data_IF_039318315015
#
_entry.id   IF_039318315015
#
_cell.length_a   1.000
_cell.length_b   1.000
_cell.length_c   1.000
_cell.angle_alpha   90.00
_cell.angle_beta   90.00
_cell.angle_gamma   90.00
#
_symmetry.space_group_name_H-M   'P 1'
#
loop_
_entity.id
_entity.type
_entity.pdbx_description
1 polymer ?
#
# COMPACT_ATOMS: atom_id res chain seq x y z
N UNK A 1 15.78 -15.32 -14.15
CA UNK A 1 14.31 -15.18 -13.53
C UNK A 1 14.45 -13.50 -13.80
N UNK A 2 13.37 -13.27 -14.72
CA UNK A 2 12.83 -12.13 -14.99
C UNK A 2 13.14 -10.75 -13.64
N UNK A 3 12.72 -9.81 -13.53
CA UNK A 3 12.69 -8.84 -12.72
C UNK A 3 11.22 -8.92 -11.84
N UNK A 4 10.57 -8.62 -13.31
CA UNK A 4 8.93 -9.05 -12.80
C UNK A 4 8.25 -10.29 -12.12
N UNK A 5 8.93 -11.12 -12.39
CA UNK A 5 8.53 -12.52 -11.71
C UNK A 5 8.81 -12.49 -10.61
N UNK A 6 9.70 -11.68 -9.58
CA UNK A 6 10.42 -11.91 -8.23
C UNK A 6 9.43 -11.06 -7.34
N UNK A 7 8.68 -9.42 -7.81
CA UNK A 7 8.22 -8.40 -6.77
C UNK A 7 6.37 -8.63 -7.51
N UNK A 8 6.60 -8.45 -8.81
CA UNK A 8 5.36 -7.97 -9.27
C UNK A 8 4.09 -8.85 -9.22
N UNK A 9 4.35 -10.26 -8.76
CA UNK A 9 3.03 -11.16 -8.63
C UNK A 9 2.51 -10.78 -7.71
N UNK A 10 3.11 -10.62 -6.03
CA UNK A 10 3.28 -10.32 -4.95
C UNK A 10 2.44 -8.73 -4.66
N UNK A 11 2.86 -8.32 -5.36
CA UNK A 11 2.40 -6.72 -5.81
C UNK A 11 1.20 -6.55 -6.60
N UNK A 12 0.93 -6.89 -7.44
CA UNK A 12 -0.25 -7.35 -7.85
C UNK A 12 -1.36 -7.91 -7.40
N UNK A 13 -1.16 -9.06 -6.32
CA UNK A 13 -2.01 -9.88 -5.51
C UNK A 13 -2.25 -8.86 -4.23
N UNK A 14 -1.44 -8.34 -3.89
CA UNK A 14 -1.72 -7.41 -2.69
C UNK A 14 -2.53 -6.16 -3.03
N UNK A 15 -2.67 -5.63 -4.51
CA UNK A 15 -3.38 -4.49 -4.93
C UNK A 15 -5.19 -4.98 -4.73
N UNK A 16 -5.02 -6.23 -5.39
CA UNK A 16 -6.30 -6.69 -5.23
C UNK A 16 -6.71 -7.48 -4.46
N UNK A 17 -6.07 -7.69 -3.30
CA UNK A 17 -6.52 -7.60 -1.47
C UNK A 17 -7.18 -6.23 -1.17
N UNK A 18 -6.19 -5.37 -1.69
CA UNK A 18 -6.43 -3.92 -0.81
C UNK A 18 -8.12 -3.54 -1.73
N UNK A 19 -7.90 -3.49 -2.85
CA UNK A 19 -9.31 -3.29 -3.45
C UNK A 19 -10.55 -4.13 -2.88
N UNK A 20 -10.14 -5.30 -2.98
CA UNK A 20 -11.33 -5.84 -1.80
C UNK A 20 -11.99 -5.42 -0.27
N UNK A 21 -11.08 -4.97 -0.19
CA UNK A 21 -10.92 -4.58 1.43
C UNK A 21 -11.41 -2.61 1.27
N UNK A 22 -11.01 -2.50 0.45
CA UNK A 22 -11.38 -0.58 0.47
C UNK A 22 -13.43 -0.45 0.09
N UNK A 23 -13.36 -1.59 -0.77
CA UNK A 23 -15.27 -1.81 -0.50
C UNK A 23 -15.92 -1.50 0.26
N UNK A 24 -15.33 -2.39 1.44
CA UNK A 24 -15.77 -2.26 3.24
C UNK A 24 -15.44 -0.67 3.73
N UNK A 25 -14.84 -0.10 3.20
CA UNK A 25 -14.57 1.14 3.80
C UNK A 25 -15.41 2.36 3.92
N UNK A 26 -15.62 3.25 4.85
CA UNK A 26 -16.83 4.20 4.95
C UNK A 26 -16.87 5.30 3.74
N UNK A 27 -15.54 5.23 2.70
CA UNK A 27 -15.80 6.34 1.33
C UNK A 27 -16.06 5.44 0.04
N UNK A 28 -16.48 3.96 0.60
CA UNK A 28 -16.72 2.84 -0.80
C UNK A 28 -15.40 2.70 -1.32
N UNK A 29 -15.72 2.08 -2.39
CA UNK A 29 -14.79 1.55 -3.49
C UNK A 29 -14.38 2.68 -3.87
N UNK A 30 -12.89 2.29 -4.03
CA UNK A 30 -11.76 2.84 -5.03
C UNK A 30 -12.03 3.46 -6.67
N UNK A 31 -11.76 4.44 -7.49
CA UNK A 31 -11.73 3.90 -8.75
C UNK A 31 -10.72 3.46 -9.81
N UNK A 32 -9.56 3.23 -9.07
CA UNK A 32 -8.28 2.85 -9.32
C UNK A 32 -7.62 2.23 -8.82
N UNK A 33 -6.85 1.22 -9.02
CA UNK A 33 -6.14 0.80 -8.27
C UNK A 33 -4.70 -0.01 -9.18
N UNK A 34 -3.96 0.21 -8.63
CA UNK A 34 -2.55 0.25 -9.52
C UNK A 34 -0.95 -0.44 -8.97
N UNK A 35 -0.28 -0.96 -9.31
CA UNK A 35 1.16 -1.52 -9.28
C UNK A 35 2.27 -0.02 -9.80
N UNK A 36 2.91 0.02 -8.90
CA UNK A 36 3.74 0.96 -9.20
C UNK A 36 5.21 0.58 -9.02
N UNK A 37 6.86 1.43 -9.11
CA UNK A 37 7.85 1.14 -8.49
C UNK A 37 7.61 2.47 -7.88
N UNK A 38 8.51 2.90 -7.24
CA UNK A 38 9.53 4.33 -7.20
C UNK A 38 10.24 4.26 -5.31
N UNK A 39 10.33 5.11 -4.72
CA UNK A 39 11.27 5.43 -4.05
C UNK A 39 10.73 5.40 -2.96
N UNK A 40 11.35 4.63 -1.42
CA UNK A 40 10.71 4.51 -0.23
C UNK A 40 9.93 5.57 0.29
N UNK A 41 8.79 5.78 1.25
CA UNK A 41 8.53 6.95 1.83
C UNK A 41 7.67 7.79 1.28
N UNK A 42 8.03 7.70 -0.37
CA UNK A 42 7.17 8.77 -1.18
C UNK A 42 5.75 8.04 -1.49
N UNK A 43 4.63 8.65 -0.65
CA UNK A 43 3.30 8.19 -0.75
C UNK A 43 2.93 8.37 -2.47
N UNK A 44 2.44 8.29 -3.30
CA UNK A 44 1.79 8.52 -4.29
C UNK A 44 0.55 9.14 -4.65
N UNK A 45 0.62 10.43 -4.89
CA UNK A 45 -0.49 11.46 -4.94
C UNK A 45 -0.78 11.98 -6.31
N UNK A 46 -0.28 10.96 -7.34
CA UNK A 46 -0.99 11.47 -8.36
C UNK A 46 -2.07 11.41 -8.94
N UNK A 47 -2.61 12.00 -8.19
CA UNK A 47 -4.11 12.41 -8.16
C UNK A 47 -4.90 11.12 -7.50
N UNK A 48 -5.79 12.07 -7.02
CA UNK A 48 -7.10 11.02 -5.95
C UNK A 48 -8.12 11.01 -7.09
N UNK A 49 -8.75 10.80 -8.00
CA UNK A 49 -10.02 10.45 -8.30
C UNK A 49 -11.73 11.10 -7.29
N UNK A 50 -11.67 11.93 -7.14
CA UNK A 50 -12.72 12.32 -6.46
C UNK A 50 -14.25 11.97 -7.13
N UNK A 51 -14.57 11.58 -8.35
CA UNK A 51 -15.95 11.09 -8.38
C UNK A 51 -15.75 10.32 -10.16
N UNK A 52 -16.16 9.12 -9.43
CA UNK A 52 -15.82 8.16 -10.97
C UNK A 52 -16.47 7.41 -10.89
N UNK A 53 -16.33 5.80 -11.26
CA UNK A 53 -16.68 4.60 -11.10
C UNK A 53 -15.44 3.81 -10.92
N UNK A 54 -15.78 2.56 -10.62
CA UNK A 54 -15.05 1.21 -10.15
C UNK A 54 -15.06 0.89 -11.29
N UNK A 55 -13.84 -0.61 -11.92
CA UNK A 55 -14.27 -1.27 -13.08
C UNK A 55 -15.46 -1.89 -13.12
N UNK A 56 -16.13 -2.03 -12.77
CA UNK A 56 -17.56 -3.08 -12.07
C UNK A 56 -18.71 -1.59 -12.34
N UNK A 57 -18.31 -0.25 -12.76
CA UNK A 57 -19.73 0.63 -12.87
C UNK A 57 -20.20 1.39 -11.69
N UNK A 58 -19.59 0.73 -10.51
CA UNK A 58 -20.14 1.66 -9.45
C UNK A 58 -19.79 2.64 -8.96
N UNK A 59 -20.13 3.24 -7.95
CA UNK A 59 -20.01 4.44 -7.39
C UNK A 59 -18.73 4.74 -6.59
N UNK A 60 -17.09 4.91 -7.38
CA UNK A 60 -16.40 5.18 -6.28
C UNK A 60 -15.60 6.66 -6.43
N UNK A 61 -14.46 6.58 -4.99
CA UNK A 61 -13.69 7.97 -4.67
C UNK A 61 -12.61 7.32 -4.34
N UNK A 62 -11.50 7.83 -5.61
CA UNK A 62 -9.84 8.03 -4.97
C UNK A 62 -8.82 6.53 -5.63
N UNK A 63 -8.35 6.33 -5.37
CA UNK A 63 -7.16 5.45 -6.02
C UNK A 63 -6.12 4.64 -4.75
N UNK A 64 -6.66 3.80 -5.05
CA UNK A 64 -5.70 2.31 -4.23
C UNK A 64 -4.49 1.96 -5.42
N UNK A 65 -3.32 1.89 -4.33
CA UNK A 65 -2.08 1.87 -4.88
C UNK A 65 -1.09 0.59 -4.22
N UNK A 66 -0.18 -0.05 -4.79
CA UNK A 66 0.98 -0.87 -4.13
C UNK A 66 2.38 -0.52 -4.86
N UNK A 67 2.98 -0.35 -4.12
CA UNK A 67 4.42 0.07 -4.84
C UNK A 67 5.47 -1.00 -4.32
N UNK A 68 6.41 -1.03 -5.30
CA UNK A 68 7.39 -2.13 -4.95
C UNK A 68 8.66 -0.97 -4.64
N UNK A 69 9.14 -0.90 -3.32
CA UNK A 69 9.87 0.54 -3.25
C UNK A 69 11.59 -0.05 -2.89
N UNK A 70 11.70 -0.97 -2.68
CA UNK A 70 13.22 -1.81 -2.58
C UNK A 70 12.40 -3.26 -2.42
N UNK A 71 14.11 -3.83 -3.14
CA UNK A 71 14.62 -5.32 -3.94
C UNK A 71 15.70 -5.51 -3.26
N UNK A 72 15.78 -5.95 -2.38
CA UNK A 72 16.97 -6.71 -1.68
C UNK A 72 17.48 -8.21 -1.52
N UNK A 73 18.87 -8.62 -1.36
CA UNK A 73 18.85 -10.01 -0.70
C UNK A 73 18.68 -9.85 0.74
N UNK A 74 18.01 -10.95 0.97
CA UNK A 74 17.46 -11.72 2.95
C UNK A 74 18.61 -11.92 2.96
N UNK A 75 19.21 -11.53 4.25
CA UNK A 75 20.41 -12.39 5.14
C UNK A 75 19.56 -12.94 5.92
N UNK A 76 19.77 -14.30 5.87
CA UNK A 76 19.15 -15.46 6.58
C UNK A 76 20.18 -15.45 7.73
N UNK A 77 21.14 -15.28 8.41
CA UNK A 77 22.01 -14.88 9.49
C UNK A 77 20.70 -15.38 10.46
N UNK A 78 20.40 -16.80 10.95
CA UNK A 78 20.19 -17.05 12.18
C UNK A 78 19.81 -16.53 13.32
N UNK A 79 19.57 -14.90 13.45
CA UNK A 79 18.91 -14.17 14.46
C UNK A 79 18.16 -12.77 14.50
N UNK A 80 17.24 -13.46 13.73
CA UNK A 80 15.66 -12.80 14.07
C UNK A 80 15.88 -11.58 13.41
N UNK A 81 16.60 -10.79 12.82
CA UNK A 81 16.70 -9.41 12.44
C UNK A 81 17.35 -9.59 10.62
N UNK A 82 16.30 -9.47 9.74
CA UNK A 82 16.70 -9.29 8.24
C UNK A 82 17.15 -7.77 7.94
N UNK A 83 18.56 -8.12 8.02
CA UNK A 83 19.31 -7.01 7.29
C UNK A 83 19.61 -6.74 6.19
N UNK A 84 19.27 -5.94 5.11
CA UNK A 84 19.97 -6.25 3.94
C UNK A 84 21.41 -6.53 4.38
N UNK A 85 22.34 -7.84 3.70
CA UNK A 85 23.35 -8.00 4.31
C UNK A 85 24.37 -7.77 2.68
N UNK A 86 25.82 -7.50 3.24
CA UNK A 86 26.68 -7.65 2.30
C UNK A 86 26.74 -8.97 1.66
N UNK A 87 27.03 -8.59 0.50
CA UNK A 87 27.21 -9.59 -0.97
C UNK A 87 28.77 -10.68 -0.55
N UNK A 88 28.35 -11.19 0.43
CA UNK A 88 29.26 -12.27 0.38
C UNK A 88 28.79 -13.76 -0.37
N UNK A 89 29.77 -13.50 -1.61
CA UNK A 89 29.73 -15.15 -2.11
C UNK A 89 28.35 -15.82 -2.39
N UNK A 90 27.25 -15.16 -2.01
CA UNK A 90 26.14 -15.98 -2.21
C UNK A 90 25.71 -16.49 -3.13
N UNK A 91 25.23 -17.82 -3.74
CA UNK A 91 24.91 -18.61 -4.54
C UNK A 91 23.48 -17.73 -4.97
N UNK A 92 23.25 -18.02 -6.30
CA UNK A 92 21.75 -17.58 -6.98
C UNK A 92 20.74 -18.09 -6.07
N UNK A 93 21.25 -18.90 -5.02
CA UNK A 93 19.82 -19.36 -4.31
C UNK A 93 19.18 -18.78 -3.19
N UNK A 94 19.85 -17.36 -2.87
CA UNK A 94 19.75 -16.47 -1.47
C UNK A 94 18.11 -15.75 -1.58
N UNK A 95 17.40 -16.45 -1.00
CA UNK A 95 15.67 -15.53 -0.95
C UNK A 95 15.97 -14.21 -0.88
N UNK A 96 15.01 -13.23 -1.36
CA UNK A 96 15.01 -11.71 -1.85
C UNK A 96 14.08 -10.76 -0.87
N UNK A 97 14.01 -10.31 -0.27
CA UNK A 97 13.50 -9.07 0.43
C UNK A 97 13.00 -8.10 -0.10
N UNK A 98 11.64 -8.12 -0.30
CA UNK A 98 11.19 -7.01 -1.05
C UNK A 98 10.08 -5.98 0.24
N UNK A 99 10.63 -4.59 -0.24
CA UNK A 99 9.70 -3.70 0.92
C UNK A 99 8.37 -3.16 -0.36
N UNK A 100 7.25 -3.66 -0.23
CA UNK A 100 6.28 -2.45 -0.47
C UNK A 100 5.50 -1.54 0.14
N UNK A 101 5.16 -0.68 -0.16
CA UNK A 101 3.96 0.39 0.23
C UNK A 101 2.85 0.15 0.02
N UNK A 102 1.58 0.10 0.24
CA UNK A 102 0.48 -0.57 -0.31
C UNK A 102 -0.54 1.17 0.34
N UNK A 103 -1.04 1.59 0.14
CA UNK A 103 -2.18 2.74 0.70
C UNK A 103 -3.39 3.17 -0.39
N UNK A 104 -4.28 3.82 0.22
CA UNK A 104 -5.47 4.41 -0.34
C UNK A 104 -5.37 6.08 -0.44
N UNK A 105 -5.44 6.80 -1.01
CA UNK A 105 -5.65 7.82 -1.22
C UNK A 105 -7.01 8.82 -1.67
N UNK A 106 -7.55 9.48 -1.37
CA UNK A 106 -8.94 9.92 -1.08
C UNK A 106 -8.85 11.56 -1.13
N UNK A 107 -9.66 12.38 -2.08
CA UNK A 107 -10.21 13.52 -2.04
C UNK A 107 -10.72 14.14 -0.45
N UNK A 108 -9.77 15.19 -0.54
CA UNK A 108 -9.59 15.61 1.12
C UNK A 108 -10.93 16.93 1.49
N UNK A 109 -12.05 17.19 2.24
CA UNK A 109 -12.62 18.40 1.41
C UNK A 109 -11.68 19.75 1.72
N UNK A 110 -12.24 20.74 0.97
CA UNK A 110 -11.17 21.79 0.91
C UNK A 110 -12.17 23.27 0.76
N UNK A 111 -12.17 24.04 1.90
CA UNK A 111 -13.01 25.11 1.47
C UNK A 111 -12.85 25.99 0.03
N UNK A 112 -14.29 26.42 -0.58
CA UNK A 112 -14.15 27.03 -1.72
C UNK A 112 -13.33 28.45 -1.81
N UNK A 113 -12.79 29.07 -0.25
CA UNK A 113 -12.61 30.38 0.40
C UNK A 113 -11.38 30.41 1.32
N UNK A 114 -10.83 29.55 1.10
CA UNK A 114 -9.96 29.02 1.81
C UNK A 114 -9.78 29.29 3.65
N UNK A 115 -11.06 29.21 3.71
CA UNK A 115 -11.48 29.31 5.48
C UNK A 115 -11.11 27.63 6.14
N UNK A 116 -10.59 27.99 7.22
CA UNK A 116 -10.63 26.78 7.78
C UNK A 116 -11.91 25.76 7.43
N UNK A 117 -11.67 24.68 8.08
CA UNK A 117 -13.02 23.47 7.98
C UNK A 117 -13.32 23.66 9.12
N UNK A 118 -14.88 23.38 9.01
CA UNK A 118 -15.69 23.27 10.15
C UNK A 118 -15.02 22.61 11.06
N UNK A 119 -14.99 22.32 12.12
CA UNK A 119 -14.46 21.02 13.57
C UNK A 119 -15.37 19.57 13.16
N UNK A 120 -16.38 19.56 12.93
CA UNK A 120 -17.42 18.80 13.19
C UNK A 120 -17.05 18.13 11.56
N UNK A 121 -16.65 18.70 10.44
CA UNK A 121 -16.33 18.33 8.85
C UNK A 121 -14.82 17.20 9.07
N UNK A 122 -14.20 17.93 9.95
CA UNK A 122 -12.72 17.39 10.30
C UNK A 122 -12.71 15.94 10.88
N UNK A 123 -13.66 15.84 11.91
CA UNK A 123 -13.67 15.23 12.45
C UNK A 123 -14.12 13.92 11.78
N UNK A 124 -15.38 14.32 11.08
CA UNK A 124 -16.05 12.88 10.69
C UNK A 124 -14.98 12.79 8.82
N UNK A 125 -13.94 13.84 8.39
CA UNK A 125 -12.96 13.01 7.59
C UNK A 125 -11.81 12.16 8.16
N UNK A 126 -11.72 12.77 9.36
CA UNK A 126 -10.47 11.55 10.33
C UNK A 126 -11.23 10.49 10.71
N UNK A 127 -12.29 10.50 10.94
CA UNK A 127 -13.46 9.23 11.06
C UNK A 127 -12.88 8.19 9.65
N UNK A 128 -13.16 8.39 8.87
CA UNK A 128 -13.70 8.17 7.49
C UNK A 128 -11.68 7.66 6.95
N UNK A 129 -11.04 8.52 7.03
CA UNK A 129 -9.17 8.10 6.74
C UNK A 129 -9.08 6.66 7.86
N UNK A 130 -9.79 6.69 8.99
CA UNK A 130 -9.42 5.40 10.02
C UNK A 130 -9.78 4.41 9.25
N UNK A 131 -10.91 4.46 8.59
CA UNK A 131 -11.33 3.06 8.61
C UNK A 131 -11.02 2.71 6.92
N UNK A 132 -9.91 3.70 6.25
CA UNK A 132 -9.28 3.20 5.26
C UNK A 132 -7.65 2.58 5.62
N UNK A 133 -7.26 2.98 6.48
CA UNK A 133 -6.46 2.34 7.34
C UNK A 133 -6.41 0.89 7.87
N UNK A 134 -8.11 0.82 8.74
CA UNK A 134 -8.45 -0.49 8.72
C UNK A 134 -8.33 -1.50 7.48
N UNK A 135 -9.12 -1.03 6.59
CA UNK A 135 -8.71 -1.48 5.13
C UNK A 135 -7.33 -2.00 4.43
N UNK A 136 -6.63 -1.04 4.79
CA UNK A 136 -5.39 -1.42 4.64
C UNK A 136 -4.05 -2.68 5.09
N UNK A 137 -5.23 -2.48 6.81
CA UNK A 137 -4.46 -3.13 7.34
C UNK A 137 -5.22 -4.83 7.02
N UNK A 138 -6.32 -4.98 6.97
CA UNK A 138 -6.74 -5.98 6.57
C UNK A 138 -6.33 -6.51 5.44
N UNK A 139 -6.30 -5.86 4.52
CA UNK A 139 -6.02 -6.14 3.24
C UNK A 139 -4.17 -6.82 3.29
N UNK A 140 -3.48 -6.30 4.43
CA UNK A 140 -2.29 -7.27 4.70
C UNK A 140 -2.17 -8.34 5.57
N UNK A 141 -3.18 -8.64 6.24
CA UNK A 141 -3.78 -9.23 6.98
C UNK A 141 -4.73 -10.75 6.68
N UNK A 142 -5.20 -10.44 5.90
CA UNK A 142 -6.23 -11.26 5.20
C UNK A 142 -6.16 -11.48 3.70
N UNK A 143 -4.83 -11.39 3.36
CA UNK A 143 -4.38 -11.92 1.57
C UNK A 143 -3.77 -12.98 1.88
N UNK A 144 -4.32 -13.79 1.10
CA UNK A 144 -3.72 -15.87 1.21
C UNK A 144 -2.59 -15.71 0.21
N UNK A 145 -2.70 -14.59 -0.53
CA UNK A 145 -1.09 -14.80 -1.42
C UNK A 145 -0.09 -14.58 -0.39
N UNK A 146 0.07 -13.67 0.33
CA UNK A 146 1.14 -13.27 1.86
C UNK A 146 1.35 -14.98 2.48
N UNK A 147 0.53 -15.86 2.67
CA UNK A 147 0.60 -17.28 3.24
C UNK A 147 2.00 -17.79 2.65
N UNK A 148 1.75 -17.75 1.19
CA UNK A 148 2.83 -18.85 0.62
C UNK A 148 4.50 -17.72 0.62
N UNK A 149 4.54 -16.82 1.32
CA UNK A 149 5.99 -16.51 1.49
C UNK A 149 6.73 -16.78 2.84
N UNK A 150 8.05 -16.80 2.87
CA UNK A 150 8.46 -17.49 4.42
C UNK A 150 8.50 -16.52 5.61
N UNK A 151 8.05 -14.85 4.71
CA UNK A 151 8.13 -14.18 6.27
C UNK A 151 7.70 -13.23 5.38
N UNK A 152 6.42 -12.08 6.57
CA UNK A 152 5.91 -11.19 5.98
C UNK A 152 6.23 -9.95 7.52
N UNK A 153 6.13 -8.92 7.25
CA UNK A 153 7.12 -8.07 8.44
C UNK A 153 6.02 -6.78 8.26
N UNK A 154 5.29 -6.43 9.23
CA UNK A 154 4.63 -5.46 9.31
C UNK A 154 5.65 -3.79 9.46
N UNK A 155 5.91 -3.02 8.86
CA UNK A 155 6.80 -2.12 9.52
C UNK A 155 5.94 -0.51 9.92
N UNK A 156 5.30 -0.14 9.28
CA UNK A 156 4.82 1.07 9.43
C UNK A 156 3.28 1.61 9.12
N UNK A 157 2.43 2.02 9.16
CA UNK A 157 1.57 2.97 8.83
C UNK A 157 1.26 4.24 9.08
N UNK A 158 1.75 4.95 7.77
CA UNK A 158 1.80 6.35 7.94
C UNK A 158 0.15 7.03 7.34
N UNK A 159 -0.06 8.50 7.53
CA UNK A 159 -1.15 9.22 6.81
C UNK A 159 -0.26 10.18 5.95
N UNK A 160 -0.98 10.29 4.90
CA UNK A 160 -0.87 11.25 3.88
C UNK A 160 -1.41 12.58 4.09
N UNK A 161 -0.58 13.78 4.38
CA UNK A 161 -1.63 14.92 4.89
C UNK A 161 -1.98 15.50 3.73
N UNK A 162 -3.07 16.39 3.88
CA UNK A 162 -3.66 17.05 2.89
C UNK A 162 -2.50 18.04 1.48
N UNK A 163 -2.54 17.24 0.44
CA UNK A 163 -1.67 17.72 -0.31
C UNK A 163 -2.45 18.07 -2.08
N UNK A 164 -2.80 19.38 -2.83
CA UNK A 164 -3.55 19.38 -4.23
C UNK A 164 -5.04 18.61 -3.79
N UNK A 165 -5.80 18.82 -2.49
CA UNK A 165 -6.92 18.45 -2.30
C UNK A 165 -6.94 16.30 -2.19
N UNK A 166 -5.90 16.13 -1.95
CA UNK A 166 -5.62 14.75 -1.66
C UNK A 166 -5.42 14.54 -0.35
N UNK A 167 -5.53 13.20 0.04
CA UNK A 167 -5.48 12.73 1.67
C UNK A 167 -5.58 11.12 1.52
N UNK A 168 -4.85 10.52 2.71
CA UNK A 168 -4.70 9.38 2.25
C UNK A 168 -3.45 8.23 3.91
N UNK A 169 -3.57 7.36 3.81
CA UNK A 169 -3.08 6.65 4.27
C UNK A 169 -1.96 5.50 3.97
N UNK A 170 -0.88 4.92 3.47
CA UNK A 170 -0.23 3.47 3.22
C UNK A 170 0.23 3.27 4.58
N UNK A 171 1.00 1.60 4.05
CA UNK A 171 1.65 0.74 4.57
C UNK A 171 2.46 0.42 4.22
N UNK A 172 3.52 0.58 5.10
CA UNK A 172 4.85 -0.26 4.56
C UNK A 172 5.13 -2.01 5.30
N UNK A 173 5.29 -2.66 4.34
CA UNK A 173 5.79 -4.33 4.19
C UNK A 173 6.40 -4.67 4.34
N UNK A 174 7.90 -5.73 5.04
CA UNK A 174 8.23 -6.21 4.07
C UNK A 174 7.96 -8.05 3.95
N UNK A 175 8.36 -8.47 2.34
CA UNK A 175 8.28 -9.83 2.23
C UNK A 175 9.55 -10.23 2.00
N UNK A 176 9.66 -11.69 2.72
CA UNK A 176 10.83 -12.49 2.23
C UNK A 176 10.35 -13.56 1.28
N UNK A 177 9.98 -13.20 -0.40
CA UNK A 177 10.39 -14.46 -0.84
C UNK A 177 11.68 -15.63 -1.56
N UNK A 178 10.85 -16.40 -1.21
CA UNK A 178 11.80 -17.44 -0.77
C UNK A 178 11.60 -17.99 -3.05
N UNK A 179 12.87 -18.94 -3.32
CA UNK A 179 12.84 -19.06 -4.53
C UNK A 179 12.27 -20.80 -4.49
N UNK A 180 9.99 -20.62 -5.13
CA UNK A 180 10.14 -21.93 -5.73
C UNK A 180 10.78 -22.61 -6.37
#
# INVERSE_FOLDING_TARGET
>A
MQPDQVGYPTASALRDCLREQAKTSVFGRVVNSVVRFGAAGSGTMDGCDCEGKDPEGQPARGTAWVKVSQIARADISGRGQQRAGAIRNQRCASPWLITYELGIVRCYPTSKDGSPLPATEVDVTAQKFMADQWAIMRAIDCCPYLDKHAGVEFVSLNAIGPSGGCAGSFATIRVVQSRG
#
